data_IF_429932886419
#
_entry.id   IF_429932886419
#
_cell.length_a   1.000
_cell.length_b   1.000
_cell.length_c   1.000
_cell.angle_alpha   90.00
_cell.angle_beta   90.00
_cell.angle_gamma   90.00
#
_symmetry.space_group_name_H-M   'P 1'
#
loop_
_entity.id
_entity.type
_entity.pdbx_description
1 polymer ?
#
# COMPACT_ATOMS: atom_id res chain seq x y z
N UNK A 1 -20.73 -23.95 -24.45
CA UNK A 1 -21.35 -23.01 -23.83
C UNK A 1 -20.25 -21.68 -24.35
N UNK A 2 -20.66 -20.75 -24.06
CA UNK A 2 -19.95 -19.53 -24.43
C UNK A 2 -18.78 -19.30 -23.95
N UNK A 3 -17.96 -18.65 -23.91
CA UNK A 3 -17.07 -18.16 -22.65
C UNK A 3 -17.33 -16.36 -23.17
N UNK A 4 -17.79 -15.93 -21.93
CA UNK A 4 -17.90 -14.72 -22.01
C UNK A 4 -16.61 -13.97 -22.59
N UNK A 5 -17.10 -12.50 -22.76
CA UNK A 5 -15.44 -11.51 -23.10
C UNK A 5 -15.80 -10.69 -22.19
N UNK A 6 -15.36 -10.27 -21.23
CA UNK A 6 -14.63 -9.47 -20.12
C UNK A 6 -13.79 -7.84 -21.14
N UNK A 7 -13.83 -6.96 -20.71
CA UNK A 7 -12.87 -5.94 -21.02
C UNK A 7 -12.44 -4.95 -20.20
N UNK A 8 -10.80 -5.27 -19.83
CA UNK A 8 -10.70 -4.19 -18.69
C UNK A 8 -10.44 -2.59 -19.60
N UNK A 9 -10.16 -1.57 -18.58
CA UNK A 9 -9.65 -0.35 -19.01
C UNK A 9 -8.52 0.05 -17.86
N UNK A 10 -7.76 0.95 -18.37
CA UNK A 10 -6.96 1.32 -17.55
C UNK A 10 -7.72 2.30 -16.21
N UNK A 11 -7.92 1.43 -15.24
CA UNK A 11 -8.59 2.43 -14.18
C UNK A 11 -7.42 3.45 -13.67
N UNK A 12 -6.59 3.23 -13.33
CA UNK A 12 -5.72 4.65 -12.65
C UNK A 12 -4.31 4.28 -13.25
N UNK A 13 -3.50 5.34 -14.10
CA UNK A 13 -2.01 5.53 -14.90
C UNK A 13 -1.37 5.74 -13.76
N UNK A 14 -0.85 5.04 -12.94
CA UNK A 14 0.17 5.65 -12.29
C UNK A 14 1.52 5.73 -12.49
N UNK A 15 1.95 4.63 -13.23
CA UNK A 15 3.42 4.69 -13.98
C UNK A 15 4.34 4.25 -13.11
N UNK A 16 3.55 3.27 -12.23
CA UNK A 16 4.88 2.40 -11.14
C UNK A 16 5.67 1.70 -12.05
N UNK A 17 6.92 1.83 -11.00
CA UNK A 17 7.76 1.05 -11.61
C UNK A 17 7.54 -0.46 -10.80
N UNK A 18 7.24 -0.49 -9.99
CA UNK A 18 6.68 -1.88 -9.56
C UNK A 18 5.48 -2.09 -8.72
N UNK A 19 4.49 -2.33 -9.18
CA UNK A 19 3.38 -1.90 -8.63
C UNK A 19 2.71 -3.12 -7.96
N UNK A 20 2.24 -3.57 -6.82
CA UNK A 20 1.77 -4.70 -5.91
C UNK A 20 1.20 -4.41 -4.65
N UNK A 21 0.76 -5.39 -4.16
CA UNK A 21 0.16 -5.31 -2.66
C UNK A 21 -1.01 -4.70 -2.55
N UNK A 22 -2.19 -4.31 -3.76
CA UNK A 22 -3.71 -3.99 -3.81
C UNK A 22 -4.12 -4.47 -2.81
N UNK A 23 -4.81 -3.40 -2.35
CA UNK A 23 -5.86 -3.30 -1.12
C UNK A 23 -7.18 -2.54 -1.31
N UNK A 24 -7.96 -3.00 -1.41
CA UNK A 24 -9.39 -2.09 -1.53
C UNK A 24 -9.84 -2.70 0.05
N UNK A 25 -10.01 -0.70 0.45
CA UNK A 25 -10.62 -1.06 1.80
C UNK A 25 -11.72 -0.52 2.11
N UNK A 26 -13.37 -1.02 2.31
CA UNK A 26 -14.52 -0.98 1.76
C UNK A 26 -15.19 0.55 2.79
N UNK A 27 -14.57 0.42 4.50
CA UNK A 27 -14.64 1.08 5.20
C UNK A 27 -14.45 2.79 4.80
N UNK A 28 -13.34 2.58 3.98
CA UNK A 28 -12.90 3.99 3.56
C UNK A 28 -13.61 4.41 2.03
N UNK A 29 -13.96 3.49 1.61
CA UNK A 29 -14.04 3.27 -0.07
C UNK A 29 -12.41 3.60 -0.57
N UNK A 30 -11.46 3.19 -0.44
CA UNK A 30 -10.13 3.51 -0.90
C UNK A 30 -9.69 2.28 -1.53
N UNK A 31 -9.32 2.44 -2.93
CA UNK A 31 -7.52 1.38 -3.09
C UNK A 31 -6.77 1.95 -2.99
N UNK A 32 -5.77 1.07 -2.43
CA UNK A 32 -4.40 1.22 -1.41
C UNK A 32 -3.28 -0.07 -2.68
N UNK A 33 -2.17 0.77 -3.15
CA UNK A 33 -1.30 -0.30 -3.78
C UNK A 33 0.44 0.60 -3.57
N UNK A 34 1.45 -0.09 -3.40
CA UNK A 34 2.89 0.27 -3.39
C UNK A 34 3.21 0.17 -4.51
N UNK A 35 4.39 1.23 -5.22
CA UNK A 35 5.63 1.11 -6.14
C UNK A 35 6.66 0.54 -5.13
N UNK A 36 6.82 -0.71 -5.41
CA UNK A 36 8.10 -1.34 -4.06
C UNK A 36 9.16 -0.45 -4.62
N UNK A 37 10.01 -0.30 -5.38
CA UNK A 37 11.35 -0.02 -5.88
C UNK A 37 11.38 1.82 -5.95
N UNK A 38 10.02 2.33 -5.97
CA UNK A 38 10.19 3.99 -5.51
C UNK A 38 9.82 4.04 -4.19
N UNK A 39 9.22 3.83 -3.13
CA UNK A 39 9.08 3.63 -2.37
C UNK A 39 7.98 4.40 -2.39
N UNK A 40 6.51 4.11 -2.90
CA UNK A 40 5.41 5.11 -3.11
C UNK A 40 4.50 4.36 -2.94
N UNK A 41 3.71 4.92 -1.36
CA UNK A 41 1.72 4.01 -1.14
C UNK A 41 1.13 5.45 -2.14
N UNK A 42 0.24 4.20 -2.61
CA UNK A 42 -0.84 5.02 -3.74
C UNK A 42 -2.26 4.98 -2.88
N UNK A 43 -2.76 5.79 -3.06
CA UNK A 43 -4.66 5.92 -2.34
C UNK A 43 -5.34 6.91 -3.36
N UNK A 44 -6.39 5.79 -3.53
CA UNK A 44 -7.06 6.21 -5.03
C UNK A 44 -8.48 6.46 -4.12
N UNK A 45 -9.46 7.24 -4.02
CA UNK A 45 -10.14 7.32 -3.01
C UNK A 45 -11.87 7.66 -3.91
N UNK A 46 -13.06 6.73 -3.93
CA UNK A 46 -14.07 6.23 -4.90
C UNK A 46 -15.34 6.92 -3.80
N UNK A 47 -16.28 7.65 -4.44
CA UNK A 47 -16.78 7.82 -5.78
C UNK A 47 -15.52 9.46 -6.15
N UNK A 48 -14.88 9.71 -5.72
CA UNK A 48 -14.53 11.54 -5.68
C UNK A 48 -12.93 11.31 -6.42
N UNK A 49 -12.97 10.51 -7.07
CA UNK A 49 -11.28 10.10 -7.85
C UNK A 49 -10.24 10.80 -7.05
N UNK A 50 -10.44 11.09 -6.29
CA UNK A 50 -8.99 11.70 -5.22
C UNK A 50 -7.89 10.44 -5.76
N UNK A 51 -6.71 10.73 -5.92
CA UNK A 51 -5.44 10.11 -6.13
C UNK A 51 -4.35 10.77 -5.68
N UNK A 52 -3.65 10.57 -4.64
CA UNK A 52 -2.81 10.56 -4.18
C UNK A 52 -1.38 9.46 -3.65
N UNK A 53 -0.68 10.45 -3.74
CA UNK A 53 0.77 9.00 -3.48
C UNK A 53 1.61 9.86 -2.09
N UNK A 54 2.30 8.94 -1.67
CA UNK A 54 2.81 8.95 -0.40
C UNK A 54 4.35 8.68 -0.38
N UNK A 55 5.46 9.70 -0.81
CA UNK A 55 6.45 9.01 -0.51
C UNK A 55 7.09 8.67 0.45
N UNK A 56 8.13 7.52 0.90
CA UNK A 56 8.27 7.24 1.83
C UNK A 56 9.93 7.06 1.72
N UNK A 57 10.66 6.98 2.97
CA UNK A 57 12.23 6.79 3.09
C UNK A 57 12.75 4.84 2.62
N UNK A 58 12.27 4.93 1.21
CA UNK A 58 12.96 3.04 1.37
C UNK A 58 11.79 2.45 0.58
N UNK A 59 11.99 0.72 0.18
CA UNK A 59 11.36 0.64 -0.30
C UNK A 59 10.17 -0.36 0.28
N UNK A 60 8.69 -0.47 -0.15
CA UNK A 60 7.74 -0.88 0.92
C UNK A 60 7.00 -2.24 -0.23
N UNK A 61 7.06 -3.47 1.03
CA UNK A 61 6.66 -4.63 0.75
C UNK A 61 5.11 -4.91 0.38
N UNK A 62 4.53 -4.08 1.57
CA UNK A 62 2.87 -4.23 1.71
C UNK A 62 2.54 -3.13 2.47
N UNK A 63 0.95 -2.90 2.13
CA UNK A 63 0.18 -1.80 2.90
C UNK A 63 -0.95 -2.51 3.35
N UNK A 64 -1.37 -2.49 4.82
CA UNK A 64 -2.63 -2.52 5.63
C UNK A 64 -3.51 -1.64 5.92
N UNK A 65 -4.66 -1.09 6.35
CA UNK A 65 -5.30 -0.47 6.76
C UNK A 65 -5.49 -0.65 8.21
N UNK A 66 -5.31 0.38 8.52
CA UNK A 66 -5.66 0.27 10.50
C UNK A 66 -6.70 1.03 10.40
N UNK A 67 -7.45 1.23 11.88
CA UNK A 67 -8.71 2.53 12.24
C UNK A 67 -7.93 3.75 12.15
N UNK A 68 -8.91 5.04 12.15
CA UNK A 68 -8.56 6.30 11.92
C UNK A 68 -7.31 6.62 11.28
N UNK A 69 -7.49 6.64 9.69
CA UNK A 69 -6.70 7.14 9.14
C UNK A 69 -5.16 6.66 8.80
N UNK A 70 -4.57 5.55 9.58
CA UNK A 70 -3.54 5.27 9.39
C UNK A 70 -3.03 4.05 8.47
N UNK A 71 -1.97 3.86 7.60
CA UNK A 71 -1.61 2.59 7.45
C UNK A 71 -0.65 2.13 7.94
N UNK A 72 -0.56 0.33 7.81
CA UNK A 72 0.32 0.41 8.38
C UNK A 72 1.40 -0.50 6.98
N UNK A 73 2.64 -0.03 6.88
CA UNK A 73 3.29 -0.47 6.14
C UNK A 73 4.78 -1.34 6.32
N UNK A 74 4.72 -2.54 6.14
CA UNK A 74 6.34 -3.06 5.84
C UNK A 74 7.28 -2.66 5.11
N UNK A 75 8.20 -1.84 5.36
CA UNK A 75 9.03 -1.51 4.56
C UNK A 75 10.43 -1.59 4.62
N UNK A 76 11.37 -1.87 3.81
CA UNK A 76 12.22 -2.63 4.30
C UNK A 76 13.25 -1.90 5.48
N UNK A 77 13.23 -1.45 5.76
CA UNK A 77 13.85 -0.82 6.95
C UNK A 77 13.08 -0.76 8.41
N UNK A 78 11.69 -1.77 8.34
CA UNK A 78 10.77 -2.00 9.74
C UNK A 78 9.40 -1.96 9.45
N UNK A 79 8.65 -1.88 9.92
CA UNK A 79 6.66 -1.94 10.28
C UNK A 79 7.02 -0.27 10.74
N UNK A 80 5.75 0.62 10.17
CA UNK A 80 5.66 1.67 10.09
C UNK A 80 4.09 1.90 10.32
N UNK A 81 3.64 2.72 10.76
CA UNK A 81 2.28 3.33 11.01
C UNK A 81 2.23 5.12 10.21
N UNK A 82 1.69 5.09 9.07
CA UNK A 82 1.71 5.83 8.54
C UNK A 82 0.51 6.41 8.75
N UNK A 83 0.10 8.31 9.54
CA UNK A 83 -0.79 9.02 9.26
C UNK A 83 -1.31 9.26 7.84
N UNK A 84 -2.21 8.93 6.96
CA UNK A 84 -2.75 9.44 6.05
C UNK A 84 -3.15 10.95 5.53
N UNK A 85 -3.26 11.51 6.72
CA UNK A 85 -3.79 13.13 6.96
C UNK A 85 -2.31 13.83 7.23
N UNK A 86 -1.63 13.23 8.08
CA UNK A 86 -0.70 14.38 8.26
C UNK A 86 0.65 14.04 7.63
N UNK A 87 0.65 12.72 7.09
CA UNK A 87 2.02 12.11 6.36
C UNK A 87 3.12 11.92 7.44
N UNK A 88 2.89 12.01 8.79
CA UNK A 88 3.74 11.86 9.84
C UNK A 88 3.85 9.90 9.73
N UNK A 89 5.33 9.64 9.67
CA UNK A 89 5.58 8.08 9.79
C UNK A 89 5.98 7.64 11.06
N UNK A 90 5.53 6.72 11.49
CA UNK A 90 6.23 6.10 12.55
C UNK A 90 6.35 4.83 12.88
N UNK A 91 8.00 4.56 13.10
CA UNK A 91 8.33 3.18 13.73
C UNK A 91 7.39 2.33 14.64
N UNK A 92 6.83 1.54 14.08
CA UNK A 92 6.39 0.40 15.24
C UNK A 92 7.87 -0.75 15.72
N UNK A 93 7.90 -1.15 14.91
CA UNK A 93 9.81 -2.05 14.75
C UNK A 93 10.36 -2.03 13.88
N UNK A 94 11.58 -2.95 14.24
CA UNK A 94 12.37 -3.14 13.18
C UNK A 94 12.88 -4.56 13.44
N UNK A 95 12.22 -5.59 13.03
CA UNK A 95 12.56 -6.94 13.87
C UNK A 95 14.24 -7.76 13.41
N UNK A 96 14.16 -6.79 12.13
CA UNK A 96 15.30 -7.46 11.23
C UNK A 96 16.46 -6.41 11.41
N UNK A 97 16.89 -5.41 11.90
CA UNK A 97 17.25 -4.36 11.45
C UNK A 97 18.76 -4.37 11.15
N UNK A 98 19.37 -5.51 11.18
CA UNK A 98 20.74 -6.02 11.12
C UNK A 98 21.37 -6.56 9.98
N UNK A 99 20.42 -6.95 9.77
CA UNK A 99 19.86 -8.04 8.39
C UNK A 99 19.56 -7.02 7.46
N UNK A 100 20.82 -6.09 6.28
CA UNK A 100 20.20 -5.54 5.30
C UNK A 100 20.11 -6.01 4.24
N UNK A 101 20.17 -7.02 3.86
CA UNK A 101 20.11 -8.06 2.50
C UNK A 101 18.89 -8.61 2.49
N UNK A 102 17.68 -8.80 3.34
CA UNK A 102 16.53 -9.02 3.42
C UNK A 102 15.11 -8.15 3.84
N UNK A 103 13.97 -8.37 3.12
CA UNK A 103 13.05 -7.38 2.68
C UNK A 103 11.77 -8.24 3.23
N UNK A 104 10.83 -6.99 3.98
CA UNK A 104 9.27 -8.04 3.49
C UNK A 104 8.97 -7.76 2.59
N UNK A 105 8.41 -9.00 1.58
CA UNK A 105 7.97 -9.39 0.27
C UNK A 105 6.04 -9.13 0.12
N UNK A 106 5.82 -9.45 1.19
CA UNK A 106 4.69 -9.36 1.07
C UNK A 106 3.62 -9.57 2.48
N UNK A 107 2.06 -8.98 2.51
CA UNK A 107 1.57 -9.25 4.03
C UNK A 107 0.34 -8.93 3.51
N UNK A 108 -1.03 -9.35 4.38
CA UNK A 108 -2.24 -8.63 4.06
C UNK A 108 -2.96 -9.11 6.06
N UNK A 109 -3.94 -8.61 6.57
CA UNK A 109 -4.98 -8.43 7.49
C UNK A 109 -5.63 -9.39 7.06
N UNK A 110 -5.82 -10.57 7.83
CA UNK A 110 -6.94 -11.56 7.70
C UNK A 110 -8.54 -11.15 8.22
N UNK A 111 -9.18 -11.55 7.75
CA UNK A 111 -10.96 -11.20 7.72
C UNK A 111 -11.02 -10.92 9.74
N UNK A 112 -10.32 -11.43 10.23
CA UNK A 112 -10.02 -11.21 12.10
C UNK A 112 -9.42 -9.82 12.24
N UNK A 113 -8.44 -9.25 11.27
CA UNK A 113 -7.52 -8.01 12.16
C UNK A 113 -6.08 -9.43 12.22
#
# INVERSE_FOLDING_TARGET
MEVPVIRASVFADAKATLGEGALYCTNDSCLYWVDIEQGILYQYRLPVQNFRQFKLPGRIGTVVRDNDHHAILAMETGIYSLNLQTEELHLICAPEASKTEIRFNDGKCSPAG
#
